data_IF_257811403997
#
_entry.id   IF_257811403997
#
_cell.length_a   1.000
_cell.length_b   1.000
_cell.length_c   1.000
_cell.angle_alpha   90.00
_cell.angle_beta   90.00
_cell.angle_gamma   90.00
#
_symmetry.space_group_name_H-M   'P 1'
#
loop_
_entity.id
_entity.type
_entity.pdbx_description
1 polymer ?
#
# COMPACT_ATOMS: atom_id res chain seq x y z
N UNK A 1 11.67 -1.46 21.82
CA UNK A 1 10.73 -0.81 22.57
C UNK A 1 9.86 -0.80 21.71
N UNK A 2 8.46 -0.61 21.49
CA UNK A 2 7.40 0.07 21.11
C UNK A 2 6.57 0.88 21.93
N UNK A 3 6.80 2.12 21.23
CA UNK A 3 6.44 3.56 21.92
C UNK A 3 4.99 3.42 21.32
N UNK A 4 4.22 3.17 21.71
CA UNK A 4 2.48 3.66 21.98
C UNK A 4 1.51 2.38 21.37
N UNK A 5 1.43 1.14 21.52
CA UNK A 5 1.04 0.02 21.68
C UNK A 5 -0.41 -0.08 21.32
N UNK A 6 -0.80 0.67 20.36
CA UNK A 6 -2.22 0.21 19.83
C UNK A 6 -2.24 0.12 18.39
N UNK A 7 -2.43 -0.79 17.48
CA UNK A 7 -3.24 -0.93 16.28
C UNK A 7 -4.27 -0.24 16.40
N UNK A 8 -4.51 0.65 15.79
CA UNK A 8 -5.80 1.95 15.64
C UNK A 8 -6.55 0.92 14.82
N UNK A 9 -7.93 0.93 15.15
CA UNK A 9 -9.00 -0.10 14.52
C UNK A 9 -9.34 0.44 12.55
N UNK A 10 -8.16 1.89 12.73
CA UNK A 10 -8.53 2.57 11.14
C UNK A 10 -7.34 2.40 10.72
N UNK A 11 -6.49 1.68 11.18
CA UNK A 11 -4.92 2.19 10.42
C UNK A 11 -4.81 0.33 10.29
N UNK A 12 -4.16 0.15 8.98
CA UNK A 12 -4.12 -0.96 7.97
C UNK A 12 -3.08 -1.22 7.58
N UNK A 13 -2.09 -1.87 7.48
CA UNK A 13 -0.93 -2.26 6.48
C UNK A 13 -1.09 -2.98 5.36
N UNK A 14 -1.46 -2.20 4.08
CA UNK A 14 -1.67 -3.38 2.64
C UNK A 14 -0.18 -4.58 2.26
N UNK A 15 -0.60 -5.12 2.30
CA UNK A 15 0.66 -6.48 2.16
C UNK A 15 0.39 -6.92 0.66
N UNK A 16 1.25 -7.49 -0.42
CA UNK A 16 1.23 -8.37 -1.35
C UNK A 16 2.70 -9.06 -1.29
N UNK A 17 2.51 -10.34 -1.60
CA UNK A 17 3.60 -11.66 -1.38
C UNK A 17 4.16 -11.39 -0.11
N UNK A 18 3.86 -11.30 0.52
CA UNK A 18 4.47 -10.69 2.27
C UNK A 18 5.60 -9.67 2.27
N UNK A 19 4.97 -8.69 1.61
CA UNK A 19 5.77 -7.53 1.68
C UNK A 19 5.00 -6.64 2.09
N UNK A 20 5.01 -5.34 2.55
CA UNK A 20 4.75 -4.12 2.76
C UNK A 20 4.29 -3.10 1.78
N UNK A 21 3.17 -3.05 1.06
CA UNK A 21 3.01 -2.06 -0.22
C UNK A 21 2.38 -0.96 -0.13
N UNK A 22 1.84 -0.76 0.81
CA UNK A 22 1.12 0.53 1.21
C UNK A 22 0.07 0.58 2.80
N UNK A 23 -0.35 1.42 3.25
CA UNK A 23 -1.13 1.57 4.20
C UNK A 23 -2.74 2.72 4.04
N UNK A 24 -3.66 1.91 4.84
CA UNK A 24 -4.92 2.42 4.77
C UNK A 24 -5.46 2.87 6.27
N UNK A 25 -5.37 4.38 6.22
CA UNK A 25 -6.16 5.01 7.24
C UNK A 25 -7.37 5.77 7.10
N UNK A 26 -8.48 5.80 8.24
CA UNK A 26 -9.68 6.29 8.48
C UNK A 26 -9.39 7.37 9.52
N UNK A 27 -9.71 8.72 9.14
CA UNK A 27 -10.06 9.97 9.26
C UNK A 27 -10.99 9.93 10.36
N UNK A 28 -10.53 10.16 11.88
CA UNK A 28 -10.90 10.40 13.31
C UNK A 28 -11.10 11.57 13.56
N UNK A 29 -11.02 12.69 13.03
CA UNK A 29 -11.40 13.81 13.61
C UNK A 29 -11.33 15.40 12.38
N UNK A 30 -11.48 15.63 12.70
CA UNK A 30 -12.01 17.38 11.57
C UNK A 30 -12.70 17.20 10.55
N UNK A 31 -12.64 17.74 9.57
CA UNK A 31 -13.57 18.04 8.19
C UNK A 31 -13.83 17.02 7.10
N UNK A 32 -12.27 15.77 7.38
CA UNK A 32 -12.35 14.66 6.86
C UNK A 32 -12.94 13.34 7.55
N UNK A 33 -13.33 13.60 8.84
CA UNK A 33 -14.15 12.24 9.54
C UNK A 33 -15.14 11.74 8.63
N UNK A 34 -14.98 10.11 9.00
CA UNK A 34 -15.48 8.90 8.06
C UNK A 34 -14.93 8.89 6.84
N UNK A 35 -13.52 9.66 6.22
CA UNK A 35 -13.03 9.27 5.19
C UNK A 35 -11.70 8.64 5.61
N UNK A 36 -11.17 7.24 4.22
CA UNK A 36 -10.43 6.50 4.34
C UNK A 36 -9.62 7.10 3.27
N UNK A 37 -8.19 7.66 3.85
CA UNK A 37 -7.24 7.76 3.30
C UNK A 37 -6.28 6.48 2.67
N UNK A 38 -5.54 6.25 1.73
CA UNK A 38 -4.83 4.84 1.34
C UNK A 38 -3.16 5.78 0.31
N UNK A 39 -2.44 4.44 0.95
CA UNK A 39 -1.18 5.23 0.30
C UNK A 39 -0.10 3.86 -0.30
N UNK A 40 0.41 4.06 -1.07
CA UNK A 40 1.64 3.30 -1.97
C UNK A 40 2.73 3.40 -0.85
N UNK A 41 3.37 2.64 0.00
CA UNK A 41 4.32 2.97 0.31
C UNK A 41 5.32 1.27 0.36
N UNK A 42 5.95 0.95 -0.40
CA UNK A 42 6.69 0.05 -0.37
C UNK A 42 8.25 -0.20 -0.18
N UNK A 43 8.98 -0.24 0.95
CA UNK A 43 10.43 -0.51 0.68
C UNK A 43 10.92 -1.77 -0.06
N UNK A 44 10.22 -2.55 -0.64
CA UNK A 44 10.86 -3.81 -1.40
C UNK A 44 10.95 -3.70 -2.82
N UNK A 45 12.53 -3.57 -2.88
CA UNK A 45 13.24 -3.24 -4.06
C UNK A 45 12.99 -3.76 -5.50
N UNK A 46 11.93 -4.89 -5.60
CA UNK A 46 11.70 -5.35 -6.04
C UNK A 46 10.47 -4.80 -6.93
N UNK A 47 9.53 -3.79 -6.82
CA UNK A 47 9.28 -2.74 -7.56
C UNK A 47 9.77 -1.62 -7.39
N UNK A 48 10.34 -1.68 -8.47
CA UNK A 48 11.82 -0.31 -8.63
C UNK A 48 11.11 1.28 -9.38
N UNK A 49 9.84 0.84 -8.95
CA UNK A 49 8.87 2.71 -9.20
C UNK A 49 9.47 3.55 -8.31
N UNK A 50 9.49 4.70 -8.25
CA UNK A 50 8.87 6.05 -6.80
C UNK A 50 7.44 5.62 -6.69
N UNK A 51 7.56 5.12 -5.41
CA UNK A 51 6.03 4.95 -4.46
C UNK A 51 5.58 5.81 -4.23
N UNK A 52 4.17 6.65 -4.19
CA UNK A 52 4.16 7.55 -3.57
C UNK A 52 2.55 8.09 -3.91
N UNK A 53 2.07 6.88 -4.79
CA UNK A 53 0.35 7.48 -4.49
C UNK A 53 -0.24 7.02 -3.75
N UNK A 54 -1.41 8.16 -3.89
CA UNK A 54 -2.44 8.21 -2.32
C UNK A 54 -3.98 8.66 -2.70
N UNK A 55 -4.49 8.30 -2.08
CA UNK A 55 -5.85 8.88 -2.45
C UNK A 55 -6.65 9.00 -1.13
N UNK A 56 -8.23 9.43 -1.66
CA UNK A 56 -8.79 8.96 -0.09
C UNK A 56 -10.29 8.88 -0.85
N UNK A 57 -11.01 7.72 -0.09
CA UNK A 57 -12.53 7.67 -0.44
C UNK A 57 -13.37 7.63 0.69
N UNK A 58 -14.50 7.49 0.53
CA UNK A 58 -15.53 7.25 1.81
C UNK A 58 -15.66 6.56 2.60
N UNK A 59 -15.31 5.25 2.07
CA UNK A 59 -15.69 4.06 2.55
C UNK A 59 -13.89 2.95 2.81
N UNK A 60 -13.99 2.49 3.45
CA UNK A 60 -12.89 1.64 4.11
C UNK A 60 -12.58 0.41 2.29
N UNK A 61 -14.00 -0.06 2.13
CA UNK A 61 -13.63 -0.72 0.66
C UNK A 61 -13.24 -0.30 -0.47
N UNK A 62 -13.58 0.60 -0.60
CA UNK A 62 -13.45 1.53 -1.60
C UNK A 62 -11.91 2.27 -1.46
N UNK A 63 -11.28 2.40 -0.50
CA UNK A 63 -9.87 2.58 -0.07
C UNK A 63 -8.98 1.70 -0.66
N UNK A 64 -9.48 0.61 -0.19
CA UNK A 64 -9.04 -1.08 -0.65
C UNK A 64 -8.86 -1.13 -2.40
N UNK A 65 -10.33 -1.14 -2.51
CA UNK A 65 -10.49 -1.32 -3.92
C UNK A 65 -9.67 0.03 -5.25
N UNK A 66 -9.62 1.09 -4.62
CA UNK A 66 -8.68 1.35 -5.09
C UNK A 66 -7.66 1.74 -5.00
N UNK A 67 -6.49 1.18 -3.95
CA UNK A 67 -4.88 0.66 -3.85
C UNK A 67 -4.57 -0.32 -4.76
N UNK A 68 -5.85 -0.99 -4.58
CA UNK A 68 -5.35 -2.43 -5.29
C UNK A 68 -5.48 -1.74 -6.75
N UNK A 69 -6.29 -1.51 -7.10
CA UNK A 69 -5.88 -0.97 -8.83
C UNK A 69 -5.10 -0.10 -8.76
N UNK A 70 -4.41 0.88 -7.96
CA UNK A 70 -3.27 1.40 -8.40
C UNK A 70 -2.28 0.63 -8.33
N UNK A 71 -2.08 -0.38 -7.29
CA UNK A 71 -0.89 -0.96 -6.94
C UNK A 71 -0.63 -2.20 -8.17
N UNK A 72 -2.05 -2.52 -8.18
CA UNK A 72 -1.95 -3.39 -9.90
C UNK A 72 -1.07 -2.53 -10.85
N UNK A 73 -1.98 -1.51 -11.21
CA UNK A 73 -1.16 -0.59 -12.42
C UNK A 73 0.00 -0.54 -11.91
N UNK A 74 0.21 0.18 -10.55
CA UNK A 74 2.29 0.13 -10.47
C UNK A 74 2.67 -0.88 -10.81
N UNK A 75 1.89 -2.24 -10.38
CA UNK A 75 3.44 -3.09 -10.65
C UNK A 75 3.39 -3.56 -12.34
N UNK A 76 2.25 -3.57 -13.12
CA UNK A 76 2.25 -3.39 -14.44
C UNK A 76 3.47 -2.88 -15.31
N UNK A 77 3.38 -1.74 -14.38
CA UNK A 77 4.24 -0.28 -15.74
C UNK A 77 5.45 -0.19 -14.83
N UNK A 78 5.90 -0.85 -13.63
CA UNK A 78 7.12 -1.45 -13.39
C UNK A 78 8.18 -2.30 -14.11
N UNK A 79 9.00 -1.85 -15.12
CA UNK A 79 9.47 -2.47 -15.61
C UNK A 79 10.35 -3.92 -15.30
N UNK A 80 10.46 -4.88 -15.61
CA UNK A 80 11.15 -6.00 -15.72
C UNK A 80 12.34 -5.64 -15.08
N UNK A 81 12.78 -5.60 -13.95
CA UNK A 81 13.84 -6.04 -13.16
C UNK A 81 14.44 -7.33 -13.00
N UNK A 82 15.34 -7.85 -12.67
CA UNK A 82 15.77 -9.48 -12.80
C UNK A 82 14.90 -9.95 -11.66
N UNK A 83 13.49 -10.75 -12.13
CA UNK A 83 12.74 -11.45 -11.17
C UNK A 83 13.82 -12.04 -10.08
N UNK A 84 13.84 -11.89 -8.86
CA UNK A 84 14.53 -12.66 -7.31
C UNK A 84 14.40 -14.38 -8.36
N UNK A 85 13.03 -14.51 -8.82
CA UNK A 85 12.27 -16.16 -9.20
C UNK A 85 13.15 -15.96 -10.33
N UNK A 86 13.52 -15.59 -11.03
CA UNK A 86 14.22 -15.85 -12.56
C UNK A 86 15.59 -16.48 -12.73
N UNK A 87 14.70 -18.28 -11.62
CA UNK A 87 16.25 -19.19 -11.74
C UNK A 87 17.27 -19.03 -13.03
N UNK A 88 18.15 -18.84 -12.36
CA UNK A 88 19.34 -19.16 -13.63
C UNK A 88 19.20 -20.46 -14.23
N UNK A 89 18.73 -20.78 -15.64
CA UNK A 89 18.81 -22.07 -15.86
C UNK A 89 20.31 -22.26 -16.15
N UNK A 90 21.43 -23.28 -15.24
CA UNK A 90 22.51 -23.60 -15.86
C UNK A 90 22.65 -24.39 -17.04
#
# INVERSE_FOLDING_TARGET
TIIGGQIAPQDFVATFLGSDVGRIQGERHGPGAGSWRWSIATHDKRWRGHGGQRGQANTKDEAVAELEQVFTKYIAETPEGPSPYSRKSS
#
